data_IF_813790079236
#
_entry.id   IF_813790079236
#
_cell.length_a   1.000
_cell.length_b   1.000
_cell.length_c   1.000
_cell.angle_alpha   90.00
_cell.angle_beta   90.00
_cell.angle_gamma   90.00
#
_symmetry.space_group_name_H-M   'P 1'
#
loop_
_entity.id
_entity.type
_entity.pdbx_description
1 polymer ?
#
# COMPACT_ATOMS: atom_id res chain seq x y z
N UNK A 1 -14.53 10.23 -26.58
CA UNK A 1 -13.82 10.02 -25.68
C UNK A 1 -14.29 11.54 -24.22
N UNK A 2 -15.12 11.12 -23.50
CA UNK A 2 -15.42 12.17 -23.09
C UNK A 2 -14.69 12.58 -21.87
N UNK A 3 -13.78 14.66 -22.11
CA UNK A 3 -13.05 14.98 -20.93
C UNK A 3 -13.82 15.54 -19.91
N UNK A 4 -14.24 14.21 -19.30
CA UNK A 4 -14.78 14.24 -17.62
C UNK A 4 -13.40 15.15 -17.02
N UNK A 5 -14.12 16.45 -17.11
CA UNK A 5 -13.57 18.07 -15.81
C UNK A 5 -13.44 17.17 -14.72
N UNK A 6 -12.15 16.61 -14.23
CA UNK A 6 -11.13 16.39 -13.35
C UNK A 6 -11.94 16.87 -12.09
N UNK A 7 -12.92 16.85 -11.63
CA UNK A 7 -12.95 17.72 -9.86
C UNK A 7 -11.75 17.84 -9.35
N UNK A 8 -11.75 18.73 -8.48
CA UNK A 8 -11.11 18.83 -7.21
C UNK A 8 -11.01 18.23 -6.03
N UNK A 9 -9.76 17.18 -5.83
CA UNK A 9 -10.27 16.34 -4.52
C UNK A 9 -10.89 17.15 -3.30
N UNK A 10 -11.68 17.68 -3.52
CA UNK A 10 -12.05 18.09 -2.35
C UNK A 10 -12.90 16.96 -1.46
N UNK A 11 -13.20 17.09 0.25
CA UNK A 11 -13.27 15.79 1.01
C UNK A 11 -14.56 15.32 0.71
N UNK A 12 -15.56 16.15 0.20
CA UNK A 12 -16.80 15.51 -0.40
C UNK A 12 -16.53 14.17 -1.60
N UNK A 13 -15.37 14.63 -2.84
CA UNK A 13 -15.37 13.77 -3.90
C UNK A 13 -14.28 12.84 -3.15
N UNK A 14 -13.54 12.47 -2.06
CA UNK A 14 -12.87 11.87 -1.50
C UNK A 14 -13.38 10.55 -1.02
N UNK A 15 -14.80 11.34 -0.04
CA UNK A 15 -15.66 10.62 0.83
C UNK A 15 -16.22 9.81 -0.35
N UNK A 16 -17.00 10.69 -1.33
CA UNK A 16 -17.81 9.67 -2.41
C UNK A 16 -17.04 8.61 -3.16
N UNK A 17 -16.05 8.83 -3.09
CA UNK A 17 -15.23 7.38 -3.90
C UNK A 17 -15.36 6.28 -2.71
N UNK A 18 -14.28 7.12 -1.25
CA UNK A 18 -14.48 5.90 -0.72
C UNK A 18 -15.73 5.19 -0.15
N UNK A 19 -17.08 5.44 -0.31
CA UNK A 19 -18.43 5.47 0.01
C UNK A 19 -18.29 4.38 -1.31
N UNK A 20 -18.50 4.57 -2.53
CA UNK A 20 -18.53 3.84 -3.55
C UNK A 20 -17.37 2.38 -3.76
N UNK A 21 -16.24 2.41 -3.02
CA UNK A 21 -15.46 1.66 -2.94
C UNK A 21 -16.14 0.16 -2.08
N UNK A 22 -16.16 1.10 -0.90
CA UNK A 22 -16.52 -0.17 0.17
C UNK A 22 -18.39 -0.62 0.19
N UNK A 23 -18.68 0.22 -0.30
CA UNK A 23 -20.62 -0.33 -0.95
C UNK A 23 -20.82 -1.18 -2.68
N UNK A 24 -19.51 -0.89 -3.43
CA UNK A 24 -19.67 -1.67 -4.79
C UNK A 24 -19.62 -3.63 -4.21
N UNK A 25 -20.33 -3.86 -5.04
CA UNK A 25 -20.83 -5.38 -5.12
C UNK A 25 -20.42 -5.45 -6.57
N UNK A 26 -19.78 -7.01 -6.71
CA UNK A 26 -19.54 -7.39 -7.78
C UNK A 26 -21.43 -8.16 -7.98
N UNK A 27 -21.27 -7.86 -9.51
CA UNK A 27 -22.71 -8.35 -10.05
C UNK A 27 -22.69 -10.35 -10.36
N UNK A 28 -21.71 -10.66 -9.87
CA UNK A 28 -21.48 -11.99 -10.52
C UNK A 28 -22.19 -12.59 -9.36
N UNK A 29 -23.16 -13.89 -9.71
CA UNK A 29 -24.09 -14.41 -8.77
C UNK A 29 -23.23 -15.51 -7.71
N UNK A 30 -23.18 -15.72 -6.58
CA UNK A 30 -23.07 -16.50 -5.59
C UNK A 30 -21.65 -16.29 -5.30
N UNK A 31 -20.69 -16.93 -4.20
CA UNK A 31 -19.62 -16.74 -4.28
C UNK A 31 -18.51 -17.12 -5.37
N UNK A 32 -17.69 -16.10 -5.09
CA UNK A 32 -16.68 -15.98 -5.66
C UNK A 32 -15.54 -16.83 -5.33
N UNK A 33 -15.64 -18.34 -5.99
CA UNK A 33 -14.63 -19.42 -5.42
C UNK A 33 -12.89 -18.70 -6.21
N UNK A 34 -12.14 -19.08 -5.33
CA UNK A 34 -10.71 -18.62 -6.35
C UNK A 34 -10.20 -19.77 -7.49
N UNK A 35 -9.96 -18.52 -8.17
CA UNK A 35 -9.53 -19.33 -10.09
C UNK A 35 -10.65 -20.07 -10.90
N UNK A 36 -11.97 -19.28 -10.21
CA UNK A 36 -13.26 -19.31 -11.36
C UNK A 36 -13.03 -17.66 -12.03
N UNK A 37 -13.45 -18.07 -12.96
CA UNK A 37 -13.93 -16.79 -14.13
C UNK A 37 -14.37 -15.39 -13.29
N UNK A 38 -15.85 -15.87 -12.92
CA UNK A 38 -16.64 -14.91 -11.93
C UNK A 38 -15.25 -14.35 -10.94
N UNK A 39 -14.35 -14.87 -10.30
CA UNK A 39 -13.44 -14.44 -8.94
C UNK A 39 -12.94 -13.50 -9.94
N UNK A 40 -12.09 -13.63 -11.00
CA UNK A 40 -11.40 -12.96 -11.56
C UNK A 40 -12.16 -12.00 -12.33
N UNK A 41 -13.38 -11.69 -13.04
CA UNK A 41 -14.12 -10.58 -13.55
C UNK A 41 -14.76 -9.41 -12.34
N UNK A 42 -14.57 -10.32 -10.48
CA UNK A 42 -14.94 -9.44 -9.55
C UNK A 42 -13.66 -8.85 -9.30
N UNK A 43 -12.64 -8.97 -9.35
CA UNK A 43 -11.66 -8.78 -8.68
C UNK A 43 -10.89 -7.67 -10.28
N UNK A 44 -11.19 -7.79 -10.66
CA UNK A 44 -10.48 -6.60 -12.14
C UNK A 44 -11.90 -5.42 -11.88
N UNK A 45 -12.88 -6.06 -12.12
CA UNK A 45 -14.24 -4.79 -12.04
C UNK A 45 -14.28 -4.42 -11.20
N UNK A 46 -13.94 -4.83 -9.92
CA UNK A 46 -13.81 -4.07 -8.36
C UNK A 46 -13.39 -2.91 -8.51
N UNK A 47 -11.57 -3.22 -8.97
CA UNK A 47 -10.63 -2.30 -9.22
C UNK A 47 -10.84 -1.36 -9.80
N UNK A 48 -11.59 -1.67 -11.02
CA UNK A 48 -12.06 -0.83 -12.64
C UNK A 48 -13.09 0.53 -12.50
N UNK A 49 -14.09 -0.37 -11.27
CA UNK A 49 -15.33 0.43 -11.28
C UNK A 49 -15.67 1.09 -10.20
N UNK A 50 -13.94 1.22 -9.32
CA UNK A 50 -14.25 2.22 -7.53
C UNK A 50 -12.66 3.04 -7.83
N UNK A 51 -12.93 3.15 -9.29
CA UNK A 51 -11.46 4.25 -9.52
C UNK A 51 -11.75 5.94 -8.67
N UNK A 52 -10.78 6.41 -8.36
CA UNK A 52 -11.31 7.52 -7.33
C UNK A 52 -10.28 8.42 -8.50
N UNK A 53 -10.90 9.61 -8.96
CA UNK A 53 -10.96 10.40 -10.25
C UNK A 53 -9.90 11.76 -9.79
N UNK A 54 -9.40 11.63 -8.45
CA UNK A 54 -8.21 12.78 -8.31
C UNK A 54 -7.14 12.61 -9.32
N UNK A 55 -6.68 14.11 -9.55
CA UNK A 55 -5.30 14.25 -9.64
C UNK A 55 -4.15 15.08 -8.49
N UNK A 56 -2.98 14.76 -8.84
CA UNK A 56 -2.12 15.29 -7.81
C UNK A 56 -1.71 16.76 -7.71
N UNK A 57 -1.76 17.24 -9.43
CA UNK A 57 -1.91 18.51 -9.84
C UNK A 57 -2.93 19.46 -9.07
N UNK A 58 -3.87 18.98 -8.46
CA UNK A 58 -5.39 19.75 -8.18
C UNK A 58 -5.15 19.85 -6.55
N UNK A 59 -4.21 19.51 -5.79
CA UNK A 59 -4.08 18.75 -4.37
C UNK A 59 -3.13 20.53 -3.88
N UNK A 60 -4.39 20.82 -2.91
CA UNK A 60 -4.18 21.92 -2.28
C UNK A 60 -3.04 21.89 -1.14
N UNK A 61 -1.81 21.93 -0.77
CA UNK A 61 -1.12 21.52 0.58
C UNK A 61 -1.19 22.64 1.32
N UNK A 62 -1.43 22.30 2.33
CA UNK A 62 -1.99 23.10 3.59
C UNK A 62 -0.81 24.04 4.52
N UNK A 63 -1.22 25.25 4.54
CA UNK A 63 0.18 26.05 5.26
C UNK A 63 0.32 25.89 6.76
N UNK A 64 1.48 25.05 6.93
CA UNK A 64 2.14 24.60 7.87
C UNK A 64 2.55 26.09 9.14
N UNK A 65 2.37 25.83 10.41
CA UNK A 65 3.05 26.63 10.77
C UNK A 65 4.92 25.93 10.73
N UNK A 66 6.17 27.04 11.72
CA UNK A 66 6.92 26.85 11.31
C UNK A 66 7.88 25.38 12.22
N UNK A 67 6.77 24.93 12.86
CA UNK A 67 7.15 24.12 14.47
C UNK A 67 6.68 22.89 13.47
N UNK A 68 5.39 22.56 12.64
CA UNK A 68 4.88 21.57 12.23
C UNK A 68 5.85 21.77 11.07
N UNK A 69 6.01 22.79 10.17
CA UNK A 69 6.86 22.62 8.89
C UNK A 69 8.15 21.56 9.61
N UNK A 70 8.91 22.30 10.15
CA UNK A 70 10.43 21.44 10.54
C UNK A 70 10.28 20.17 10.99
N UNK A 71 8.80 19.43 11.86
CA UNK A 71 9.05 17.94 12.01
C UNK A 71 8.46 17.26 11.02
N UNK A 72 7.85 17.61 10.35
CA UNK A 72 7.57 17.22 8.75
C UNK A 72 8.56 17.00 7.57
N UNK A 73 9.24 17.93 7.37
CA UNK A 73 10.46 17.94 6.83
C UNK A 73 11.51 17.44 7.44
N UNK A 74 11.61 17.07 8.56
CA UNK A 74 12.73 16.42 9.14
C UNK A 74 12.74 14.84 9.03
N UNK A 75 11.25 14.12 9.05
CA UNK A 75 10.75 12.97 8.52
C UNK A 75 12.13 12.50 7.49
N UNK A 76 12.99 11.25 8.29
CA UNK A 76 13.75 10.47 7.13
C UNK A 76 13.04 9.75 6.20
N UNK A 77 11.80 9.93 5.49
CA UNK A 77 11.46 9.06 4.96
C UNK A 77 10.85 9.06 3.24
N UNK A 78 11.18 10.31 3.03
CA UNK A 78 10.55 10.77 1.73
C UNK A 78 11.30 10.38 1.07
N UNK A 79 12.63 10.16 0.88
CA UNK A 79 13.40 9.54 -0.37
C UNK A 79 12.71 7.66 -0.41
N UNK A 80 12.58 7.22 0.58
CA UNK A 80 11.94 5.91 0.59
C UNK A 80 10.66 5.60 0.28
N UNK A 81 10.03 6.93 0.53
CA UNK A 81 8.30 6.84 0.40
C UNK A 81 8.27 7.04 -1.67
N UNK A 82 8.78 8.19 -1.91
CA UNK A 82 9.20 8.12 -3.33
C UNK A 82 9.38 7.00 -4.16
N UNK A 83 10.73 6.68 -3.86
CA UNK A 83 11.67 5.73 -4.52
C UNK A 83 10.52 4.23 -4.46
N UNK A 84 9.87 3.99 -3.28
CA UNK A 84 9.02 2.80 -3.42
C UNK A 84 8.11 2.97 -4.29
N UNK A 85 7.38 3.96 -4.29
CA UNK A 85 6.44 4.19 -5.42
C UNK A 85 6.95 3.71 -6.88
N UNK A 86 8.14 4.54 -7.15
CA UNK A 86 8.63 4.47 -8.54
C UNK A 86 8.87 3.06 -9.15
N UNK A 87 9.58 2.06 -8.26
CA UNK A 87 10.02 1.29 -8.38
C UNK A 87 8.70 -0.07 -8.35
N UNK A 88 7.43 0.65 -7.61
CA UNK A 88 5.82 -0.16 -7.95
C UNK A 88 5.14 -0.19 -9.26
N UNK A 89 5.31 1.03 -10.10
CA UNK A 89 4.79 1.41 -10.64
C UNK A 89 5.34 0.53 -12.35
N UNK A 90 7.21 0.66 -11.61
CA UNK A 90 8.05 -0.16 -13.16
C UNK A 90 7.35 -1.65 -12.94
N UNK A 91 7.77 -2.05 -11.56
CA UNK A 91 7.43 -4.15 -11.35
C UNK A 91 6.09 -4.04 -11.85
N UNK A 92 4.99 -3.37 -11.72
CA UNK A 92 3.48 -3.74 -11.75
C UNK A 92 3.33 -3.40 -13.43
N UNK A 93 3.91 -2.28 -13.82
CA UNK A 93 4.32 -2.13 -16.14
C UNK A 93 4.74 -3.08 -16.10
N UNK A 94 5.73 -3.93 -15.64
CA UNK A 94 6.30 -5.05 -16.45
C UNK A 94 5.82 -6.54 -16.09
N UNK A 95 4.81 -6.50 -15.28
CA UNK A 95 4.33 -7.46 -15.12
C UNK A 95 3.20 -7.61 -15.66
N UNK A 96 2.47 -6.57 -15.79
CA UNK A 96 1.47 -6.03 -16.76
C UNK A 96 1.63 -6.55 -17.99
N UNK A 97 2.37 -6.35 -18.90
CA UNK A 97 2.97 -6.33 -20.06
C UNK A 97 3.23 -7.99 -20.17
N UNK A 98 3.82 -8.55 -19.27
CA UNK A 98 4.08 -10.19 -19.39
C UNK A 98 2.89 -10.74 -19.33
N UNK A 99 1.27 -10.12 -19.03
CA UNK A 99 0.41 -11.11 -19.27
C UNK A 99 -0.36 -11.37 -20.80
N UNK A 100 -0.89 -12.51 -20.63
CA UNK A 100 -2.09 -13.02 -22.10
C UNK A 100 -3.38 -12.53 -21.65
N UNK A 101 -3.63 -12.19 -20.65
CA UNK A 101 -5.32 -12.39 -20.46
C UNK A 101 -5.34 -10.28 -20.71
N UNK A 102 -6.35 -10.27 -21.19
CA UNK A 102 -6.14 -8.54 -21.60
C UNK A 102 -6.96 -7.87 -20.17
N UNK A 103 -7.92 -8.36 -19.59
CA UNK A 103 -8.67 -7.97 -18.19
C UNK A 103 -7.02 -8.17 -16.86
N UNK A 104 -6.40 -8.63 -16.81
CA UNK A 104 -5.64 -8.86 -15.85
C UNK A 104 -4.30 -7.66 -16.39
N UNK A 105 -4.06 -8.03 -17.72
CA UNK A 105 -3.28 -6.47 -18.38
C UNK A 105 -3.42 -5.10 -17.85
N UNK A 106 -5.00 -5.27 -18.31
CA UNK A 106 -5.66 -3.91 -17.62
C UNK A 106 -5.58 -3.61 -16.56
N UNK A 107 -6.02 -4.13 -15.63
CA UNK A 107 -6.26 -4.10 -14.08
C UNK A 107 -4.81 -3.54 -13.53
N UNK A 108 -3.83 -4.33 -14.03
CA UNK A 108 -2.74 -4.36 -13.30
C UNK A 108 -1.89 -3.24 -13.83
N UNK A 109 -1.81 -2.99 -15.34
CA UNK A 109 -1.71 -1.20 -15.48
C UNK A 109 -2.03 -0.58 -15.13
N UNK A 110 -3.47 -0.25 -14.71
CA UNK A 110 -3.89 0.65 -13.84
C UNK A 110 -3.46 0.89 -12.43
N UNK A 111 -3.47 -0.51 -11.85
CA UNK A 111 -2.73 -0.29 -10.29
C UNK A 111 -1.70 0.25 -10.43
N UNK A 112 -0.65 0.19 -11.59
CA UNK A 112 0.69 0.60 -11.88
C UNK A 112 0.62 2.06 -12.35
N UNK A 113 -0.29 2.43 -12.86
CA UNK A 113 -0.59 3.84 -12.94
C UNK A 113 -1.05 4.50 -11.76
N UNK A 114 -1.92 3.92 -10.77
CA UNK A 114 -2.31 4.51 -9.30
C UNK A 114 -0.95 4.99 -8.40
N UNK A 115 0.21 3.88 -8.76
CA UNK A 115 1.67 3.64 -7.59
C UNK A 115 2.12 5.07 -8.48
N UNK A 116 2.28 5.54 -9.98
CA UNK A 116 3.02 7.03 -10.49
C UNK A 116 2.20 7.74 -9.84
N UNK A 117 0.71 7.65 -9.76
CA UNK A 117 0.00 9.06 -9.01
C UNK A 117 0.35 8.94 -7.03
N UNK A 118 0.63 8.25 -6.57
CA UNK A 118 1.17 8.44 -5.62
C UNK A 118 2.35 8.84 -5.15
N UNK A 119 3.27 8.57 -6.36
CA UNK A 119 4.71 8.83 -6.63
C UNK A 119 4.80 10.68 -6.50
N UNK A 120 3.56 11.03 -7.76
CA UNK A 120 3.16 12.14 -7.92
C UNK A 120 2.45 13.23 -6.52
N UNK A 121 2.06 12.39 -5.89
CA UNK A 121 1.38 13.16 -5.05
C UNK A 121 2.46 13.63 -3.79
N UNK A 122 3.20 12.95 -3.72
CA UNK A 122 4.68 12.77 -2.54
C UNK A 122 5.53 13.84 -3.28
N UNK A 123 5.80 13.83 -4.77
CA UNK A 123 6.69 14.70 -5.33
C UNK A 123 6.26 16.09 -5.07
N UNK A 124 4.93 16.10 -5.32
CA UNK A 124 4.15 17.67 -4.73
C UNK A 124 4.26 18.14 -3.53
N UNK A 125 3.87 17.22 -2.70
CA UNK A 125 4.69 17.44 -0.84
C UNK A 125 5.62 18.11 -0.46
N UNK A 126 6.74 17.56 -1.47
CA UNK A 126 8.01 17.67 -1.60
C UNK A 126 8.89 18.93 -1.78
N UNK A 127 7.95 19.45 -3.21
CA UNK A 127 8.08 20.82 -3.63
C UNK A 127 7.66 21.75 -2.77
N UNK A 128 6.35 21.43 -2.65
CA UNK A 128 5.57 22.42 -1.81
C UNK A 128 6.13 22.55 -0.24
N UNK A 129 6.99 21.85 0.25
CA UNK A 129 7.16 21.84 1.37
C UNK A 129 9.00 22.32 1.77
N UNK A 130 9.52 21.97 0.52
CA UNK A 130 11.34 22.42 -0.06
C UNK A 130 11.73 21.49 0.50
N UNK A 131 11.15 20.33 0.52
CA UNK A 131 12.49 19.07 1.23
C UNK A 131 13.48 18.95 0.04
N UNK A 132 14.10 18.79 0.35
CA UNK A 132 15.67 18.28 -0.03
C UNK A 132 16.02 16.81 -0.23
N UNK A 133 15.82 16.09 -1.46
CA UNK A 133 16.24 14.84 -1.22
C UNK A 133 17.13 14.60 -2.74
N UNK A 134 18.03 13.57 -2.66
CA UNK A 134 19.19 13.18 -3.83
C UNK A 134 18.20 13.00 -4.97
N UNK A 135 18.45 13.24 -5.97
CA UNK A 135 17.58 12.56 -7.28
C UNK A 135 17.48 11.46 -6.97
N UNK A 136 16.26 11.19 -7.74
CA UNK A 136 15.68 9.59 -7.76
C UNK A 136 16.79 8.68 -8.87
N UNK A 137 17.04 7.37 -8.40
CA UNK A 137 17.78 6.78 -9.29
C UNK A 137 17.15 6.12 -10.41
N UNK A 138 18.07 5.67 -11.44
CA UNK A 138 17.64 5.21 -12.43
C UNK A 138 16.80 3.74 -11.81
N UNK A 139 15.08 3.20 -12.45
CA UNK A 139 14.89 2.16 -11.92
C UNK A 139 15.02 1.03 -12.99
N UNK A 140 15.05 0.01 -12.94
CA UNK A 140 15.95 -1.03 -13.84
C UNK A 140 14.48 -1.90 -14.16
N UNK A 141 14.08 -2.37 -14.97
CA UNK A 141 13.07 -3.21 -15.26
C UNK A 141 13.30 -4.76 -15.35
N UNK A 142 12.53 -4.93 -14.14
CA UNK A 142 12.66 -6.27 -13.48
C UNK A 142 12.68 -7.34 -14.64
N UNK A 143 13.64 -8.75 -14.91
CA UNK A 143 14.02 -10.20 -15.69
C UNK A 143 13.20 -10.62 -15.03
N UNK A 144 12.66 -10.84 -13.65
CA UNK A 144 11.79 -11.82 -13.36
C UNK A 144 10.16 -11.15 -12.64
N UNK A 145 9.03 -10.59 -13.94
CA UNK A 145 8.48 -9.94 -13.68
C UNK A 145 7.31 -10.10 -12.65
N UNK A 146 6.60 -11.71 -12.53
CA UNK A 146 6.44 -12.12 -11.62
C UNK A 146 6.67 -12.48 -10.44
N UNK A 147 7.79 -12.55 -9.74
CA UNK A 147 8.86 -12.36 -8.91
C UNK A 147 8.74 -10.18 -8.39
N UNK A 148 9.00 -9.89 -9.04
CA UNK A 148 8.75 -8.33 -8.36
C UNK A 148 7.59 -8.14 -8.01
N UNK A 149 6.59 -8.35 -8.83
CA UNK A 149 5.12 -8.14 -8.77
C UNK A 149 4.46 -9.05 -7.35
N UNK A 150 5.16 -9.96 -6.60
CA UNK A 150 4.93 -10.21 -5.51
C UNK A 150 5.69 -9.85 -4.35
N UNK A 151 6.93 -9.41 -4.61
CA UNK A 151 7.31 -8.42 -3.77
C UNK A 151 6.91 -7.32 -3.50
N UNK A 152 6.44 -6.72 -4.84
CA UNK A 152 5.33 -5.16 -4.20
C UNK A 152 4.24 -5.62 -3.98
N UNK A 153 3.21 -6.44 -4.58
CA UNK A 153 2.06 -6.60 -3.50
C UNK A 153 2.30 -7.09 -2.48
N UNK A 154 3.29 -8.27 -1.76
CA UNK A 154 3.61 -8.20 -0.60
C UNK A 154 4.05 -7.47 0.36
N UNK A 155 5.14 -6.50 -0.25
CA UNK A 155 4.86 -5.02 0.48
C UNK A 155 4.23 -4.36 0.89
N UNK A 156 3.48 -4.03 -0.08
CA UNK A 156 2.20 -3.16 0.58
C UNK A 156 0.87 -3.82 1.36
N UNK A 157 0.84 -5.26 1.24
CA UNK A 157 0.24 -5.73 2.39
C UNK A 157 1.10 -5.86 3.65
N UNK A 158 2.55 -5.75 4.09
CA UNK A 158 2.84 -4.75 5.47
C UNK A 158 2.94 -4.19 5.31
N UNK A 159 3.49 -2.99 4.53
CA UNK A 159 3.82 -1.42 4.58
C UNK A 159 2.40 -0.45 5.12
N UNK A 160 1.35 -1.08 4.04
CA UNK A 160 -0.01 -0.30 4.63
C UNK A 160 -0.75 -0.81 5.49
N UNK A 161 -0.49 -2.11 5.67
CA UNK A 161 -0.73 -2.56 7.45
C UNK A 161 -0.51 -1.64 8.61
N UNK A 162 0.77 -1.15 8.57
CA UNK A 162 1.47 -0.42 9.43
C UNK A 162 1.08 1.13 9.29
N UNK A 163 1.12 1.34 8.05
CA UNK A 163 1.03 2.98 7.62
C UNK A 163 -0.45 3.05 8.12
N UNK A 164 -1.53 2.41 7.91
CA UNK A 164 -3.01 2.80 8.23
C UNK A 164 -2.92 3.06 9.95
N UNK A 165 -2.24 2.15 10.83
CA UNK A 165 -2.15 2.68 12.19
C UNK A 165 -1.08 3.88 12.42
N UNK A 166 0.00 4.05 11.88
CA UNK A 166 0.70 5.53 11.89
C UNK A 166 -0.11 6.50 11.88
N UNK A 167 -0.77 6.22 10.79
CA UNK A 167 -1.63 7.57 9.94
C UNK A 167 -2.52 7.63 11.52
N UNK A 168 -2.96 6.87 11.85
CA UNK A 168 -3.92 7.23 12.55
C UNK A 168 -3.28 7.72 14.25
N UNK A 169 -2.35 7.45 14.71
CA UNK A 169 -0.98 7.67 15.65
C UNK A 169 -1.08 8.93 15.43
N UNK A 170 -0.26 9.33 14.00
CA UNK A 170 -0.27 10.66 13.67
C UNK A 170 -1.19 11.47 14.04
N UNK A 171 -2.26 11.18 13.43
CA UNK A 171 -3.42 11.90 13.45
C UNK A 171 -4.00 12.54 15.36
N UNK A 172 -4.03 11.58 16.06
CA UNK A 172 -4.71 11.75 17.26
C UNK A 172 -3.35 12.44 18.12
N UNK A 173 -2.05 12.15 17.75
CA UNK A 173 -1.04 12.56 18.50
C UNK A 173 -0.93 13.89 18.42
N UNK A 174 -1.85 14.48 17.08
CA UNK A 174 -1.53 16.10 16.23
C UNK A 174 -0.15 15.97 16.19
N UNK A 175 0.42 15.21 15.58
CA UNK A 175 2.10 15.32 14.97
C UNK A 175 1.84 15.72 13.51
N UNK A 176 0.52 15.15 12.66
CA UNK A 176 0.23 16.11 11.56
C UNK A 176 -1.07 16.38 11.88
N UNK A 177 -0.89 17.77 11.10
CA UNK A 177 -2.60 18.87 11.49
C UNK A 177 -3.64 17.49 10.35
N UNK A 178 -4.29 18.13 10.57
CA UNK A 178 -5.63 17.04 10.35
C UNK A 178 -5.67 17.06 9.05
N UNK A 179 -5.54 18.77 8.26
CA UNK A 179 -5.61 19.15 6.79
C UNK A 179 -4.37 18.37 6.23
N UNK A 180 -3.46 17.76 6.72
CA UNK A 180 -2.29 17.28 5.88
C UNK A 180 -2.99 15.59 5.89
N UNK A 181 -3.42 15.48 6.67
CA UNK A 181 -3.77 13.77 6.82
C UNK A 181 -5.13 13.91 5.60
N UNK A 182 -5.86 14.57 5.78
CA UNK A 182 -6.62 14.53 4.96
C UNK A 182 -6.21 14.30 3.36
N UNK A 183 -5.78 15.40 3.29
CA UNK A 183 -4.85 15.42 1.65
C UNK A 183 -3.95 14.02 1.30
N UNK A 184 -3.91 12.78 2.11
CA UNK A 184 -3.16 11.66 2.04
C UNK A 184 -4.50 10.66 2.14
N UNK A 185 -5.60 10.41 2.45
CA UNK A 185 -6.60 9.67 1.88
C UNK A 185 -6.99 9.09 1.18
N UNK A 186 -7.16 9.70 0.07
CA UNK A 186 -7.28 9.48 -0.92
C UNK A 186 -6.11 7.88 -1.09
N UNK A 187 -4.81 8.54 -0.76
CA UNK A 187 -3.70 7.35 -1.08
C UNK A 187 -3.99 6.12 -0.31
N UNK A 188 -4.54 5.96 0.90
CA UNK A 188 -5.00 4.98 1.40
C UNK A 188 -6.02 4.51 1.44
N UNK A 189 -6.93 5.07 0.85
CA UNK A 189 -8.07 4.55 -0.27
C UNK A 189 -7.42 3.44 -1.24
N UNK A 190 -6.75 4.01 -2.11
CA UNK A 190 -6.45 3.35 -3.09
C UNK A 190 -5.29 2.45 -2.70
N UNK A 191 -4.69 2.59 -1.34
CA UNK A 191 -3.92 1.63 -0.63
C UNK A 191 -4.98 0.09 -0.24
N UNK A 192 -5.74 0.37 -0.09
CA UNK A 192 -6.67 -0.86 0.46
C UNK A 192 -7.16 -1.63 -0.95
N UNK A 193 -7.27 -0.61 -1.93
CA UNK A 193 -7.46 -1.45 -3.06
C UNK A 193 -6.79 -2.57 -4.18
N UNK A 194 -5.40 -2.11 -3.79
CA UNK A 194 -4.28 -2.44 -4.50
C UNK A 194 -3.84 -3.81 -3.82
N UNK A 195 -4.21 -3.89 -2.20
CA UNK A 195 -3.71 -4.80 -1.68
C UNK A 195 -5.08 -6.02 -1.55
N UNK A 196 -6.61 -5.56 -1.63
CA UNK A 196 -7.89 -6.46 -2.25
C UNK A 196 -6.94 -6.87 -3.63
N UNK A 197 -7.16 -6.15 -4.70
CA UNK A 197 -6.66 -6.95 -5.99
C UNK A 197 -5.47 -7.71 -5.72
N UNK A 198 -4.41 -7.65 -4.80
CA UNK A 198 -3.49 -8.17 -5.13
C UNK A 198 -3.82 -10.07 -4.17
N UNK A 199 -4.39 -9.65 -2.81
CA UNK A 199 -5.00 -10.85 -2.21
C UNK A 199 -5.82 -11.42 -2.99
N UNK A 200 -6.65 -11.30 -3.70
CA UNK A 200 -7.58 -12.20 -5.11
C UNK A 200 -6.63 -12.72 -6.04
N UNK A 201 -5.79 -11.77 -6.90
CA UNK A 201 -5.07 -12.44 -7.76
C UNK A 201 -3.88 -13.63 -7.59
N UNK A 202 -3.24 -13.41 -6.41
CA UNK A 202 -2.49 -14.44 -6.03
C UNK A 202 -3.79 -15.83 -5.32
N UNK A 203 -4.72 -15.87 -4.81
CA UNK A 203 -5.36 -16.78 -5.06
C UNK A 203 -5.95 -17.29 -6.07
N UNK A 204 -6.28 -16.79 -7.38
CA UNK A 204 -6.75 -16.59 -8.51
C UNK A 204 -5.50 -17.48 -9.18
N UNK A 205 -4.15 -16.81 -8.94
CA UNK A 205 -3.18 -17.45 -9.83
C UNK A 205 -2.81 -18.69 -9.67
N UNK A 206 -2.91 -19.19 -7.91
CA UNK A 206 -2.77 -20.34 -7.33
C UNK A 206 -3.66 -21.27 -7.82
N UNK A 207 -4.39 -20.81 -8.04
CA UNK A 207 -5.73 -21.92 -8.49
C UNK A 207 -5.54 -22.20 -9.43
N UNK A 208 -5.16 -20.97 -10.67
CA UNK A 208 -5.56 -21.69 -12.20
C UNK A 208 -4.05 -21.88 -12.58
N UNK A 209 -2.84 -22.33 -11.69
CA UNK A 209 -1.64 -22.94 -12.23
C UNK A 209 -2.16 -24.03 -12.18
N UNK A 210 -0.73 -24.73 -13.09
CA UNK A 210 -1.07 -26.29 -13.06
C UNK A 210 -0.48 -26.85 -11.24
N UNK A 211 -1.08 -27.99 -11.52
CA UNK A 211 -0.46 -28.99 -10.19
C UNK A 211 0.96 -28.70 -9.75
N UNK A 212 1.82 -29.18 -11.05
CA UNK A 212 3.22 -29.45 -10.91
C UNK A 212 3.98 -28.18 -10.44
N UNK A 213 3.40 -26.94 -10.95
CA UNK A 213 3.85 -25.57 -10.70
C UNK A 213 3.87 -25.11 -8.81
N UNK A 214 2.47 -25.42 -8.49
CA UNK A 214 2.35 -25.37 -7.25
C UNK A 214 3.17 -24.97 -6.03
N UNK A 215 3.95 -26.51 -5.75
CA UNK A 215 5.17 -26.62 -5.02
C UNK A 215 6.17 -25.19 -5.76
N UNK A 216 6.48 -24.89 -6.28
CA UNK A 216 7.66 -24.23 -6.87
C UNK A 216 7.35 -22.77 -6.18
N UNK A 217 5.99 -22.41 -6.77
CA UNK A 217 5.11 -21.24 -6.65
C UNK A 217 5.39 -20.66 -5.10
N UNK A 218 4.59 -21.86 -4.31
CA UNK A 218 5.08 -21.98 -2.98
C UNK A 218 6.34 -21.10 -2.21
N UNK A 219 7.29 -22.02 -3.08
CA UNK A 219 8.55 -21.89 -2.63
C UNK A 219 8.93 -20.15 -2.88
N UNK A 220 8.81 -19.97 -4.22
CA UNK A 220 9.11 -18.48 -4.58
C UNK A 220 8.11 -17.50 -3.15
N UNK A 221 6.99 -18.00 -2.95
CA UNK A 221 6.28 -17.27 -1.94
C UNK A 221 7.07 -16.72 -0.92
N UNK A 222 7.68 -18.39 -0.40
CA UNK A 222 8.49 -17.71 0.77
C UNK A 222 9.74 -17.06 0.93
N UNK A 223 10.14 -17.60 -0.43
CA UNK A 223 11.17 -16.60 -0.84
C UNK A 223 10.97 -15.12 -0.93
N UNK A 224 10.09 -14.79 -0.82
CA UNK A 224 9.66 -13.15 -1.16
C UNK A 224 9.68 -12.50 0.28
N UNK A 225 8.80 -14.09 1.17
CA UNK A 225 9.03 -13.30 2.34
C UNK A 225 10.31 -13.44 3.22
N UNK A 226 10.95 -14.22 3.05
CA UNK A 226 12.70 -13.88 3.75
C UNK A 226 13.00 -12.80 3.03
N UNK A 227 13.13 -12.79 1.46
CA UNK A 227 13.31 -11.65 1.07
C UNK A 227 13.02 -9.42 2.23
N UNK A 228 11.69 -9.88 2.29
CA UNK A 228 11.10 -8.95 2.73
C UNK A 228 11.82 -8.65 4.00
N UNK A 229 11.76 -10.05 4.87
CA UNK A 229 12.46 -9.72 6.03
C UNK A 229 13.68 -8.92 5.93
N UNK A 230 14.29 -9.72 4.98
CA UNK A 230 15.98 -9.28 5.33
C UNK A 230 16.43 -7.75 4.72
N UNK A 231 15.15 -6.82 3.49
CA UNK A 231 15.23 -5.49 3.69
C UNK A 231 14.72 -5.43 4.10
N UNK A 232 13.63 -5.29 5.41
CA UNK A 232 13.30 -4.65 6.95
C UNK A 232 14.15 -4.53 7.48
N UNK A 233 15.21 -5.24 7.57
CA UNK A 233 16.15 -5.61 8.44
C UNK A 233 17.55 -4.76 8.02
N UNK A 234 17.49 -4.08 7.18
CA UNK A 234 18.48 -3.17 6.30
C UNK A 234 19.41 -4.38 5.42
N UNK A 235 19.29 -5.57 5.85
CA UNK A 235 20.37 -6.96 5.17
C UNK A 235 20.30 -7.21 3.81
N UNK A 236 19.19 -6.75 3.08
CA UNK A 236 18.52 -7.17 2.00
C UNK A 236 19.55 -5.94 1.04
N UNK A 237 19.96 -6.63 -0.51
CA UNK A 237 20.82 -5.68 -1.17
C UNK A 237 19.67 -5.97 -2.21
N UNK A 238 20.00 -4.80 -3.43
CA UNK A 238 18.71 -4.61 -4.56
C UNK A 238 18.90 -5.83 -5.13
N UNK A 239 17.45 -6.28 -5.84
CA UNK A 239 17.30 -7.31 -6.41
C UNK A 239 17.23 -6.88 -8.11
N UNK A 240 17.19 -5.71 -8.62
CA UNK A 240 16.77 -5.14 -9.53
C UNK A 240 18.40 -5.21 -10.01
N UNK A 241 18.78 -5.50 -10.97
CA UNK A 241 19.49 -6.61 -11.08
C UNK A 241 20.69 -5.98 -12.79
N UNK A 242 21.57 -4.61 -12.12
CA UNK A 242 22.48 -4.65 -12.64
C UNK A 242 23.71 -4.58 -12.04
N UNK A 243 23.86 -5.56 -10.96
CA UNK A 243 24.73 -5.52 -10.38
C UNK A 243 25.28 -4.89 -9.34
N UNK A 244 24.84 -3.48 -9.18
CA UNK A 244 25.46 -2.71 -8.27
C UNK A 244 24.41 -2.88 -7.26
N UNK A 245 25.02 -3.57 -6.33
CA UNK A 245 24.07 -3.75 -4.79
C UNK A 245 24.03 -2.27 -3.99
N UNK A 246 23.30 -1.15 -4.54
CA UNK A 246 22.33 -0.58 -3.54
C UNK A 246 21.61 -0.58 -2.14
N UNK A 247 22.13 -0.40 -1.06
CA UNK A 247 22.03 -0.86 0.24
C UNK A 247 20.11 -0.09 0.12
N UNK A 248 19.02 -0.82 0.33
CA UNK A 248 17.94 -0.76 0.52
C UNK A 248 17.66 -0.44 1.68
N UNK A 249 17.19 1.13 1.93
CA UNK A 249 16.92 0.68 3.40
C UNK A 249 14.56 1.31 2.90
N UNK A 250 14.10 0.25 3.20
CA UNK A 250 12.72 0.24 3.54
C UNK A 250 12.49 0.16 5.21
N UNK A 251 13.04 0.60 5.90
CA UNK A 251 12.82 0.64 7.02
C UNK A 251 11.43 2.01 7.32
N UNK A 252 10.96 2.01 5.83
CA UNK A 252 9.71 3.34 5.95
C UNK A 252 8.90 3.08 7.35
N UNK A 253 8.20 1.32 7.81
CA UNK A 253 7.19 1.44 9.25
C UNK A 253 8.18 1.61 10.48
N UNK A 254 9.35 0.96 10.14
CA UNK A 254 10.52 1.27 11.77
C UNK A 254 10.93 2.66 11.89
N UNK A 255 11.51 3.47 10.68
CA UNK A 255 11.81 4.95 10.88
C UNK A 255 10.26 5.73 11.40
N UNK A 256 9.27 5.76 10.45
CA UNK A 256 8.23 6.45 10.65
C UNK A 256 8.10 5.93 12.11
N UNK A 257 7.66 4.82 12.68
CA UNK A 257 7.42 4.72 13.80
C UNK A 257 7.76 5.29 14.86
N UNK A 258 8.92 5.16 15.19
CA UNK A 258 9.89 5.99 15.82
C UNK A 258 9.97 7.68 15.48
N UNK A 259 9.56 7.81 14.51
CA UNK A 259 9.64 10.02 14.49
C UNK A 259 8.35 9.77 14.80
N UNK A 260 7.31 9.27 14.59
CA UNK A 260 5.82 10.02 14.75
C UNK A 260 5.50 9.35 16.16
N UNK A 261 6.52 8.45 16.68
CA UNK A 261 6.21 8.11 18.97
C UNK A 261 6.82 9.33 19.71
N UNK A 262 7.00 10.07 19.29
CA UNK A 262 6.99 11.59 20.10
C UNK A 262 6.27 11.52 21.60
N UNK A 263 5.07 10.62 21.51
CA UNK A 263 4.49 10.27 23.35
C UNK A 263 4.90 8.91 22.73
N UNK A 264 4.95 8.32 24.22
CA UNK A 264 5.36 6.86 24.47
C UNK A 264 4.24 5.96 24.16
N UNK A 265 3.95 5.47 23.03
CA UNK A 265 3.44 4.41 22.12
C UNK A 265 4.00 3.34 22.59
N UNK A 266 3.64 2.29 23.38
CA UNK A 266 4.62 0.91 23.47
C UNK A 266 4.25 -0.01 22.29
N UNK A 267 4.94 -0.87 22.30
CA UNK A 267 4.74 -1.29 20.62
C UNK A 267 3.24 -2.37 20.65
N UNK A 268 2.78 -2.18 22.30
CA UNK A 268 1.16 -3.07 22.32
C UNK A 268 0.69 -2.36 21.66
N UNK A 269 0.29 -0.88 21.74
CA UNK A 269 -0.73 -0.20 21.26
C UNK A 269 -0.86 0.39 20.18
N UNK A 270 0.69 0.38 19.58
CA UNK A 270 1.01 0.49 17.97
C UNK A 270 0.32 -0.53 17.09
N UNK A 271 0.32 -1.66 17.92
CA UNK A 271 0.12 -3.16 17.28
C UNK A 271 -1.26 -3.02 17.22
N UNK A 272 -2.70 -2.82 18.20
CA UNK A 272 -3.47 -2.75 18.46
C UNK A 272 -4.41 -1.86 17.88
N UNK A 273 -3.67 -0.46 17.58
CA UNK A 273 -3.86 0.60 16.54
C UNK A 273 -3.91 0.10 15.20
N UNK A 274 -3.37 -0.67 14.87
CA UNK A 274 -2.95 -1.27 13.47
C UNK A 274 -3.80 -2.20 13.12
N UNK A 275 -3.80 -3.24 13.89
CA UNK A 275 -5.26 -4.06 13.93
C UNK A 275 -6.45 -3.57 13.64
N UNK A 276 -6.93 -2.53 14.58
CA UNK A 276 -8.31 -2.12 14.62
C UNK A 276 -8.05 -1.08 13.33
N UNK A 277 -7.33 -0.24 12.94
CA UNK A 277 -6.97 0.10 11.58
C UNK A 277 -7.16 -0.44 10.12
N UNK A 278 -6.56 -1.47 10.32
CA UNK A 278 -6.66 -2.62 9.06
C UNK A 278 -8.05 -3.10 8.99
N UNK A 279 -8.70 -3.18 10.07
CA UNK A 279 -10.48 -4.09 10.06
C UNK A 279 -11.81 -2.67 9.43
N UNK A 280 -11.13 -1.32 10.18
CA UNK A 280 -11.76 -0.12 9.83
C UNK A 280 -11.79 0.02 8.08
N UNK A 281 -10.88 0.01 8.15
CA UNK A 281 -10.38 0.52 6.40
C UNK A 281 -10.95 -0.74 5.09
N UNK A 282 -11.03 -2.07 5.86
CA UNK A 282 -11.88 -3.03 5.28
C UNK A 282 -13.32 -3.39 5.13
N UNK A 283 -13.70 -2.69 6.34
CA UNK A 283 -14.86 -2.81 6.93
C UNK A 283 -16.04 -2.19 5.16
N UNK A 284 -17.01 -2.83 4.73
CA UNK A 284 -18.09 -2.18 4.00
C UNK A 284 -17.14 -2.77 2.50
N UNK A 285 -16.26 -3.07 2.45
CA UNK A 285 -16.06 -3.92 0.84
C UNK A 285 -16.82 -5.52 0.78
N UNK A 286 -16.74 -5.69 -0.36
CA UNK A 286 -17.51 -6.95 -1.19
C UNK A 286 -16.96 -8.16 -0.33
N UNK A 287 -17.26 -9.07 0.87
CA UNK A 287 -16.80 -10.15 1.86
C UNK A 287 -16.81 -11.27 1.00
N UNK A 288 -17.45 -11.36 -0.41
CA UNK A 288 -16.94 -12.50 -1.02
C UNK A 288 -15.40 -12.47 -1.67
N UNK A 289 -14.72 -10.68 -1.86
CA UNK A 289 -13.42 -11.14 -1.74
C UNK A 289 -12.40 -11.09 -1.03
N UNK A 290 -11.24 -11.99 -1.26
CA UNK A 290 -10.15 -12.28 0.17
C UNK A 290 -9.65 -10.86 0.21
N UNK A 291 -9.37 -10.99 1.73
CA UNK A 291 -8.76 -9.96 2.16
C UNK A 291 -7.37 -10.27 2.56
N UNK A 292 -5.90 -9.43 2.96
CA UNK A 292 -4.89 -9.77 3.43
C UNK A 292 -5.29 -10.58 5.04
N UNK A 293 -5.09 -11.40 5.51
CA UNK A 293 -4.63 -12.20 6.27
C UNK A 293 -3.89 -12.69 7.15
N UNK A 294 -2.54 -12.35 6.45
CA UNK A 294 -1.32 -12.54 7.29
C UNK A 294 -0.45 -12.17 8.24
N UNK A 295 -0.45 -10.37 7.98
CA UNK A 295 0.09 -9.58 8.81
C UNK A 295 -0.99 -9.51 10.05
N UNK A 296 -2.60 -9.03 9.61
CA UNK A 296 -3.05 -9.39 10.91
C UNK A 296 -2.87 -10.54 12.15
N UNK A 297 -3.43 -11.55 11.35
CA UNK A 297 -2.84 -12.89 12.08
C UNK A 297 -1.48 -13.09 12.77
N UNK A 298 -0.22 -12.67 12.34
CA UNK A 298 1.11 -12.40 12.89
C UNK A 298 0.85 -11.69 14.05
N UNK A 299 0.60 -10.20 13.68
CA UNK A 299 0.19 -9.87 14.55
C UNK A 299 -0.45 -9.99 15.90
N UNK A 300 -1.67 -10.00 15.92
CA UNK A 300 -2.63 -11.05 16.86
C UNK A 300 -1.96 -11.99 17.63
N UNK A 301 -0.84 -12.92 16.86
CA UNK A 301 0.03 -13.63 17.85
C UNK A 301 1.33 -13.18 18.25
N UNK A 302 1.65 -12.26 18.00
CA UNK A 302 2.67 -11.48 18.30
C UNK A 302 2.34 -10.56 19.77
N UNK A 303 1.06 -10.21 19.55
CA UNK A 303 -0.07 -9.72 21.01
C UNK A 303 0.21 -10.68 21.79
N UNK A 304 -0.46 -11.70 22.12
CA UNK A 304 -0.53 -13.16 22.54
C UNK A 304 0.60 -13.29 23.71
N UNK A 305 2.30 -12.98 23.18
CA UNK A 305 3.16 -13.26 24.19
C UNK A 305 3.78 -11.57 24.95
N UNK A 306 2.99 -10.51 24.20
CA UNK A 306 3.27 -9.63 24.88
C UNK A 306 2.36 -8.79 25.89
N UNK A 307 3.09 -8.89 27.74
CA UNK A 307 2.22 -8.04 28.85
C UNK A 307 1.40 -7.51 28.29
N UNK A 308 0.42 -7.07 28.48
CA UNK A 308 -0.27 -5.81 28.53
C UNK A 308 0.51 -5.27 29.54
N UNK A 309 0.74 -3.40 29.52
CA UNK A 309 0.97 -2.65 30.80
C UNK A 309 0.47 -2.97 31.97
N UNK A 310 0.71 -3.38 33.20
CA UNK A 310 -0.06 -3.70 34.42
C UNK A 310 -0.70 -2.12 34.38
N UNK A 311 -1.93 -1.96 35.16
CA UNK A 311 -2.53 -0.66 35.32
C UNK A 311 -1.47 0.22 35.69
N UNK A 312 -1.60 1.21 35.64
CA UNK A 312 -1.63 2.37 36.62
C UNK A 312 -2.34 2.12 37.46
N UNK A 313 -2.04 2.35 38.82
CA UNK A 313 -3.20 2.35 40.11
C UNK A 313 -3.83 4.15 39.68
N UNK A 314 -5.06 3.66 40.29
CA UNK A 314 -6.14 4.85 40.14
C UNK A 314 -6.04 5.33 40.92
#
# INVERSE_FOLDING_TARGET
MSTATIAQADAATIAAADHQARHWRSLEPGPLKPGSAAHKRAMCAMFAETFNPYKPSVITWPKLDPETLHRVTSLPIWDIAVQTEGKAMLRMAAYAESLKDPELRETISRNGWEENRHREVLSKLIEAYGIQLAPEPEYVKPRDTEWAYMVTGYSECIDSFFAFGLFEMASQSGFFPEELIETFEPVMQEECRHILLFANWLAWHRATMPLWRRPWFEMRVWAVWVFLAYERMGLAKTVDGDGKAQKQDNNFTVTGSKAVAAKEYSVAEIMDMCLAENDRRFLGYDERLLRPTTMPWLVRLARRFMRSPQGAPA
#
